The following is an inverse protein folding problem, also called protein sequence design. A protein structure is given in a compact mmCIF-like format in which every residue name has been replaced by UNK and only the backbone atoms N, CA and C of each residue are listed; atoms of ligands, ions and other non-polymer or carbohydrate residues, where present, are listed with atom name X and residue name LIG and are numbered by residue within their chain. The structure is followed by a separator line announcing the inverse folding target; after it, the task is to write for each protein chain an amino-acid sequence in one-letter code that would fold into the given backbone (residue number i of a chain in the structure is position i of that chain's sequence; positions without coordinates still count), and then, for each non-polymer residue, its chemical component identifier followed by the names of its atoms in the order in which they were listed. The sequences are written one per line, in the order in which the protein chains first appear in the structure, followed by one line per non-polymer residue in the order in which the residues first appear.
data_IF_741665367643
#
_entry.id   IF_741665367643
#
_cell.length_a   1.000
_cell.length_b   1.000
_cell.length_c   1.000
_cell.angle_alpha   90.00
_cell.angle_beta   90.00
_cell.angle_gamma   90.00
#
_symmetry.space_group_name_H-M   'P 1'
#
loop_
_entity.id
_entity.type
_entity.pdbx_description
1 polymer ?
#
# COMPACT_ATOMS: atom_id res chain seq x y z
N UNK A 1 3.02 5.16 28.88
CA UNK A 1 3.23 4.33 27.63
C UNK A 1 4.73 4.34 27.81
N UNK A 2 5.60 2.58 27.08
CA UNK A 2 6.85 2.48 27.36
C UNK A 2 7.73 3.48 26.31
N UNK A 3 8.52 4.41 26.35
CA UNK A 3 9.38 5.44 25.86
C UNK A 3 10.28 4.86 26.44
N UNK A 4 11.46 4.49 24.86
CA UNK A 4 13.19 4.87 25.05
C UNK A 4 13.85 5.65 24.36
N UNK A 5 14.90 5.41 24.74
CA UNK A 5 15.69 6.70 23.34
C UNK A 5 16.47 5.71 23.07
N UNK A 6 17.07 6.03 21.49
CA UNK A 6 17.55 5.65 20.62
C UNK A 6 18.74 6.33 19.95
N UNK A 7 19.99 6.11 20.70
CA UNK A 7 20.64 6.90 20.13
C UNK A 7 21.34 6.49 18.33
N UNK A 8 21.18 7.23 17.78
CA UNK A 8 21.17 7.19 16.09
C UNK A 8 23.16 7.64 15.79
N UNK A 9 24.14 7.24 15.08
CA UNK A 9 25.28 7.31 15.33
C UNK A 9 25.36 8.72 14.55
N UNK A 10 24.34 9.53 14.41
CA UNK A 10 24.60 10.91 13.55
C UNK A 10 24.01 12.19 14.04
N UNK A 11 23.33 11.78 15.40
CA UNK A 11 22.38 12.20 16.17
C UNK A 11 23.35 12.94 17.03
N UNK A 12 22.83 14.20 17.56
CA UNK A 12 23.46 14.84 18.83
C UNK A 12 22.84 14.66 19.84
N UNK A 13 21.30 14.43 20.10
CA UNK A 13 20.32 13.82 21.07
C UNK A 13 19.98 12.53 20.12
N UNK A 14 19.67 11.87 21.52
CA UNK A 14 18.90 10.23 21.08
C UNK A 14 17.25 10.89 20.09
N UNK A 15 16.72 10.06 20.02
CA UNK A 15 15.61 10.06 19.34
C UNK A 15 14.67 9.02 20.41
N UNK A 16 13.33 9.65 20.09
CA UNK A 16 12.27 9.65 21.53
C UNK A 16 11.70 8.02 20.55
N UNK A 17 11.54 6.60 21.13
CA UNK A 17 10.80 5.47 20.18
C UNK A 17 9.83 5.57 21.51
N UNK A 18 8.64 5.01 21.06
CA UNK A 18 7.25 4.70 22.05
C UNK A 18 7.04 3.26 21.04
N UNK A 19 6.07 2.70 21.32
CA UNK A 19 5.42 1.73 21.20
C UNK A 19 4.68 1.73 19.78
N UNK A 20 4.35 2.70 19.76
CA UNK A 20 3.73 3.06 18.47
C UNK A 20 4.38 3.36 17.49
N UNK A 21 5.29 3.69 17.53
CA UNK A 21 6.43 4.09 16.69
C UNK A 21 7.08 2.64 16.37
N UNK A 22 7.49 1.40 17.01
CA UNK A 22 7.45 0.54 16.54
C UNK A 22 6.47 0.04 15.76
N UNK A 23 5.11 0.09 16.44
CA UNK A 23 3.96 -0.57 15.66
C UNK A 23 3.83 0.08 14.21
N UNK A 24 4.15 1.50 14.12
CA UNK A 24 3.95 1.81 12.71
C UNK A 24 5.02 1.25 11.88
N UNK A 25 6.67 1.21 12.41
CA UNK A 25 7.44 0.56 11.64
C UNK A 25 7.18 -0.94 11.01
N UNK A 26 6.85 -1.85 12.24
CA UNK A 26 6.36 -3.43 11.90
C UNK A 26 5.49 -3.35 10.62
N UNK A 27 4.58 -2.91 11.06
CA UNK A 27 3.13 -2.24 9.74
C UNK A 27 3.98 -1.83 8.28
N UNK A 28 4.99 -0.63 8.33
CA UNK A 28 5.18 -0.50 7.20
C UNK A 28 6.14 -1.69 6.82
N UNK A 29 6.69 -2.82 7.05
CA UNK A 29 7.43 -3.79 6.20
C UNK A 29 6.36 -4.94 5.87
N UNK A 30 5.16 -4.68 6.79
CA UNK A 30 4.62 -6.00 6.38
C UNK A 30 3.94 -6.65 7.20
N UNK A 31 4.24 -6.78 8.59
CA UNK A 31 4.30 -7.57 9.49
C UNK A 31 2.87 -7.75 9.98
N UNK A 32 2.52 -8.89 10.22
CA UNK A 32 1.44 -9.30 10.12
C UNK A 32 0.53 -8.72 11.63
N UNK A 33 -0.38 -8.03 11.99
CA UNK A 33 -1.12 -7.70 12.99
C UNK A 33 -0.52 -8.84 14.27
N UNK A 34 -0.93 -9.60 13.89
CA UNK A 34 -1.21 -10.69 15.26
C UNK A 34 0.49 -11.11 15.77
N UNK A 35 1.41 -10.28 14.66
CA UNK A 35 2.56 -10.44 14.93
C UNK A 35 3.47 -9.82 15.70
N UNK A 36 2.79 -8.46 15.21
CA UNK A 36 3.33 -7.37 15.89
C UNK A 36 3.19 -7.32 17.51
N UNK A 37 1.31 -7.42 17.63
CA UNK A 37 1.19 -7.89 18.97
C UNK A 37 2.43 -8.08 19.81
N UNK A 38 2.62 -9.76 19.31
CA UNK A 38 3.76 -10.30 20.53
C UNK A 38 5.31 -9.84 20.35
N UNK A 39 5.30 -8.93 18.98
CA UNK A 39 6.56 -7.98 19.23
C UNK A 39 6.78 -7.04 20.36
N UNK A 40 5.26 -5.94 20.06
CA UNK A 40 5.31 -5.33 21.65
C UNK A 40 5.31 -5.77 22.67
N UNK A 41 4.72 -7.03 22.93
CA UNK A 41 4.40 -7.54 24.50
C UNK A 41 5.93 -8.22 24.81
N UNK A 42 6.75 -8.46 23.99
CA UNK A 42 8.38 -8.75 24.38
C UNK A 42 8.81 -7.90 23.97
N UNK A 43 9.23 -6.41 23.78
CA UNK A 43 9.61 -5.69 24.03
C UNK A 43 9.16 -4.90 25.43
N UNK A 44 8.08 -4.75 25.80
CA UNK A 44 7.12 -4.17 27.01
C UNK A 44 7.96 -5.29 28.24
N UNK A 45 8.30 -6.95 28.01
CA UNK A 45 9.03 -7.66 29.10
C UNK A 45 10.68 -7.18 29.10
N UNK A 46 10.77 -6.73 28.32
CA UNK A 46 12.60 -6.39 28.30
C UNK A 46 12.96 -4.69 28.65
N UNK A 47 11.65 -4.25 28.19
CA UNK A 47 12.18 -2.24 28.71
C UNK A 47 12.35 -1.88 30.09
N UNK A 48 13.14 -2.06 30.78
CA UNK A 48 13.27 -1.20 31.85
C UNK A 48 12.86 -0.10 31.79
N UNK A 49 12.47 1.30 32.54
CA UNK A 49 12.01 2.58 32.56
C UNK A 49 12.86 3.44 31.95
N UNK A 50 14.59 3.15 32.00
CA UNK A 50 15.26 3.80 31.37
C UNK A 50 16.37 3.61 30.77
N UNK A 51 16.23 2.94 29.55
CA UNK A 51 17.42 2.39 28.78
C UNK A 51 17.50 3.42 27.54
N UNK A 52 18.64 3.26 27.46
CA UNK A 52 19.05 4.43 26.10
C UNK A 52 19.40 2.75 25.23
N UNK A 53 19.14 2.68 23.85
CA UNK A 53 19.84 1.77 22.95
C UNK A 53 20.53 2.53 21.90
N UNK A 54 21.29 1.92 21.58
CA UNK A 54 21.79 2.14 20.11
C UNK A 54 20.80 1.34 19.37
N UNK A 55 20.79 2.32 17.92
CA UNK A 55 20.19 2.10 16.96
C UNK A 55 20.19 0.56 16.13
N UNK A 56 21.71 0.48 16.03
CA UNK A 56 21.81 -1.25 15.34
C UNK A 56 21.31 -1.62 15.86
N UNK A 57 21.76 -2.22 17.79
CA UNK A 57 21.63 -2.90 18.40
C UNK A 57 19.94 -3.13 18.71
N UNK A 58 19.41 -2.32 18.57
CA UNK A 58 17.74 -1.96 18.59
C UNK A 58 17.11 -2.57 17.27
N UNK A 59 17.27 -2.14 16.33
CA UNK A 59 17.51 -3.18 14.72
C UNK A 59 17.70 -4.19 14.77
N UNK A 60 18.71 -4.95 15.28
CA UNK A 60 19.16 -6.33 15.38
C UNK A 60 18.54 -7.28 16.13
N UNK A 61 17.86 -6.78 17.74
CA UNK A 61 16.90 -7.35 18.26
C UNK A 61 15.28 -7.56 17.75
N UNK A 62 15.00 -6.09 17.05
CA UNK A 62 13.74 -6.61 16.45
C UNK A 62 13.84 -7.74 14.75
N UNK A 63 14.90 -7.76 14.23
CA UNK A 63 15.67 -8.21 13.10
C UNK A 63 15.36 -9.86 13.74
N UNK A 64 16.19 -10.33 14.94
CA UNK A 64 16.12 -11.48 15.51
C UNK A 64 14.62 -11.84 15.56
N UNK A 65 13.54 -11.76 16.57
CA UNK A 65 12.41 -11.50 16.80
C UNK A 65 11.59 -12.26 15.72
N UNK A 66 12.20 -11.17 14.34
CA UNK A 66 11.29 -11.23 13.21
C UNK A 66 11.85 -12.58 12.51
N UNK A 67 13.11 -13.11 12.36
CA UNK A 67 13.30 -14.10 12.09
C UNK A 67 12.59 -15.60 12.33
N UNK A 68 12.34 -15.27 13.80
CA UNK A 68 11.29 -16.09 14.63
C UNK A 68 9.90 -16.79 13.99
N UNK A 69 9.38 -15.11 13.44
CA UNK A 69 8.49 -15.12 12.33
C UNK A 69 8.43 -15.68 10.74
N UNK A 70 9.73 -15.77 10.59
CA UNK A 70 10.15 -16.63 8.81
C UNK A 70 9.61 -14.91 8.26
N UNK A 71 10.22 -13.75 8.44
CA UNK A 71 10.48 -12.46 7.68
C UNK A 71 11.98 -12.71 6.66
N UNK A 72 11.84 -12.24 5.83
CA UNK A 72 13.48 -12.35 5.02
C UNK A 72 13.80 -10.58 5.03
N UNK A 73 14.49 -10.61 4.59
CA UNK A 73 15.64 -9.52 4.81
C UNK A 73 14.99 -8.34 6.21
N UNK A 74 14.96 -8.40 7.27
CA UNK A 74 13.77 -7.46 7.67
C UNK A 74 15.08 -6.29 8.06
N UNK A 75 16.07 -6.22 8.18
CA UNK A 75 17.08 -5.33 8.78
C UNK A 75 17.45 -4.10 7.69
N UNK A 76 17.20 -4.10 6.56
CA UNK A 76 16.89 -2.88 5.74
C UNK A 76 16.01 -2.15 5.80
N UNK A 77 14.99 -3.19 6.04
CA UNK A 77 13.36 -3.00 5.73
C UNK A 77 12.64 -2.13 6.94
N UNK A 78 13.44 -2.71 8.19
CA UNK A 78 13.76 -1.79 9.37
C UNK A 78 14.26 -0.62 9.71
N UNK A 79 15.58 -0.42 8.84
CA UNK A 79 15.97 0.81 9.08
C UNK A 79 15.37 2.10 8.13
N UNK A 80 14.40 1.08 7.03
CA UNK A 80 13.49 2.45 5.96
C UNK A 80 12.83 3.10 6.60
N UNK A 81 12.36 1.76 7.82
CA UNK A 81 11.05 1.87 8.06
C UNK A 81 11.32 3.46 9.64
N UNK A 82 12.16 3.20 9.96
CA UNK A 82 12.89 3.79 11.19
C UNK A 82 12.88 5.59 10.36
N UNK A 83 13.54 5.23 9.12
CA UNK A 83 13.54 6.74 9.07
C UNK A 83 12.78 7.60 8.09
N UNK A 84 11.48 6.46 7.55
CA UNK A 84 10.16 6.98 7.20
C UNK A 84 9.45 7.65 8.60
N UNK A 85 9.31 6.75 9.50
CA UNK A 85 8.59 6.72 10.91
C UNK A 85 8.65 7.86 11.69
N UNK A 86 10.68 8.06 11.91
CA UNK A 86 11.09 9.39 12.39
C UNK A 86 11.32 10.54 11.58
N UNK A 87 10.29 10.60 10.59
CA UNK A 87 10.26 12.02 9.48
C UNK A 87 11.75 11.93 9.10
N UNK A 88 13.04 11.62 9.29
CA UNK A 88 14.25 11.64 8.89
C UNK A 88 14.35 11.67 7.52
N UNK A 89 13.29 10.62 6.31
CA UNK A 89 12.88 10.76 5.17
C UNK A 89 11.59 10.90 5.11
N UNK A 90 10.98 10.96 3.48
CA UNK A 90 9.61 10.52 3.24
C UNK A 90 9.55 9.99 1.90
N UNK A 91 8.46 9.39 1.49
CA UNK A 91 8.02 8.94 0.35
C UNK A 91 7.04 9.47 -0.23
N UNK A 92 6.63 9.61 -1.18
CA UNK A 92 5.62 10.08 -2.28
C UNK A 92 5.47 9.12 -3.36
N UNK A 93 4.14 8.34 -2.88
CA UNK A 93 3.24 6.90 -3.74
C UNK A 93 2.20 7.89 -4.65
N UNK A 94 2.75 7.53 -5.93
CA UNK A 94 1.92 8.53 -7.11
C UNK A 94 0.99 7.39 -7.56
N UNK A 95 -0.36 6.80 -7.68
CA UNK A 95 -1.56 5.91 -7.96
C UNK A 95 -2.30 6.47 -9.40
N UNK A 96 -1.64 7.00 -10.56
CA UNK A 96 -2.29 6.79 -11.96
C UNK A 96 -3.37 5.77 -12.00
N UNK A 97 -4.47 5.96 -12.93
CA UNK A 97 -5.06 5.26 -13.58
C UNK A 97 -6.97 5.84 -14.02
N UNK A 98 -7.27 5.13 -14.85
CA UNK A 98 -8.36 5.63 -14.90
C UNK A 98 -9.86 5.38 -13.95
N UNK A 99 -11.29 5.98 -14.45
CA UNK A 99 -12.41 6.21 -13.66
C UNK A 99 -12.58 4.48 -13.69
N UNK A 100 -12.91 3.87 -12.32
CA UNK A 100 -13.41 2.80 -11.55
C UNK A 100 -12.37 1.68 -11.76
N UNK A 101 -11.14 1.92 -12.16
CA UNK A 101 -9.85 1.12 -11.75
C UNK A 101 -9.38 0.94 -10.32
N UNK A 102 -10.36 1.41 -9.48
CA UNK A 102 -10.03 1.02 -7.96
C UNK A 102 -8.86 1.84 -7.50
N UNK A 103 -7.87 2.72 -8.03
CA UNK A 103 -7.04 3.39 -7.49
C UNK A 103 -7.36 4.05 -6.27
N UNK A 104 -8.73 4.42 -6.04
CA UNK A 104 -9.08 5.13 -4.38
C UNK A 104 -9.03 4.19 -3.37
N UNK A 105 -9.05 3.08 -3.30
CA UNK A 105 -9.34 2.25 -2.38
C UNK A 105 -8.07 1.57 -2.51
N UNK A 106 -7.36 0.75 -3.47
CA UNK A 106 -5.83 0.87 -3.46
C UNK A 106 -4.96 1.96 -2.67
N UNK A 107 -5.00 3.23 -3.08
CA UNK A 107 -4.48 3.69 -2.08
C UNK A 107 -4.65 4.14 -0.73
N UNK A 108 -6.12 3.98 -0.08
CA UNK A 108 -5.94 3.69 1.02
C UNK A 108 -5.48 2.63 1.97
N UNK A 109 -5.83 1.63 1.84
CA UNK A 109 -5.63 0.12 1.55
C UNK A 109 -3.89 0.06 1.73
N UNK A 110 -3.39 0.72 1.09
CA UNK A 110 -1.90 0.96 0.94
C UNK A 110 -1.38 1.94 2.27
N UNK A 111 -2.25 2.62 2.16
CA UNK A 111 -1.91 3.96 2.96
C UNK A 111 -1.76 3.68 4.51
N UNK A 112 -2.82 3.15 4.65
CA UNK A 112 -3.22 2.23 5.89
C UNK A 112 -2.54 1.19 6.34
N UNK A 113 -1.73 0.50 5.36
CA UNK A 113 -0.93 -0.81 5.65
C UNK A 113 0.83 -0.82 5.83
N UNK A 114 1.19 1.02 5.30
CA UNK A 114 2.48 1.30 5.33
C UNK A 114 2.36 2.39 6.22
N UNK A 115 1.39 2.58 7.17
CA UNK A 115 0.74 3.55 8.36
C UNK A 115 1.30 5.59 7.38
N UNK A 116 1.35 5.34 6.40
CA UNK A 116 0.65 6.82 5.86
C UNK A 116 -0.21 7.24 5.83
N UNK A 117 -0.52 8.32 6.74
CA UNK A 117 -2.21 9.11 7.01
C UNK A 117 -2.38 9.56 5.89
N UNK A 118 -1.59 10.62 5.09
CA UNK A 118 -2.09 11.33 3.99
C UNK A 118 -2.34 10.74 2.76
N UNK A 119 -3.18 10.62 1.95
CA UNK A 119 -3.95 10.20 1.05
C UNK A 119 -4.39 11.94 0.35
N UNK A 120 -3.94 11.60 -1.01
CA UNK A 120 -4.45 12.92 -1.80
C UNK A 120 -5.44 12.65 -3.27
N UNK A 121 -6.24 13.22 -3.23
CA UNK A 121 -6.80 12.94 -4.76
C UNK A 121 -6.52 14.25 -6.11
N UNK A 122 -6.18 13.69 -7.09
CA UNK A 122 -6.05 14.58 -7.84
C UNK A 122 -7.34 15.67 -8.28
N UNK A 123 -8.75 14.79 -7.65
CA UNK A 123 -10.13 15.59 -8.05
C UNK A 123 -10.20 16.56 -6.95
N UNK A 124 -9.11 16.50 -6.05
CA UNK A 124 -9.49 17.46 -4.78
C UNK A 124 -8.73 18.87 -5.17
N UNK A 125 -7.67 18.77 -6.18
CA UNK A 125 -7.06 19.48 -6.71
C UNK A 125 -7.47 20.04 -7.70
N UNK A 126 -7.95 19.58 -8.04
CA UNK A 126 -9.13 19.50 -9.44
C UNK A 126 -9.77 21.30 -8.87
N UNK A 127 -10.43 20.66 -8.02
CA UNK A 127 -11.75 20.76 -7.44
C UNK A 127 -11.67 22.46 -6.67
N UNK A 128 -10.00 22.52 -6.16
CA UNK A 128 -9.96 23.68 -5.17
C UNK A 128 -9.33 24.99 -6.68
N UNK A 129 -8.94 24.49 -7.57
CA UNK A 129 -8.28 24.88 -9.02
C UNK A 129 -9.35 25.82 -9.44
N UNK A 130 -10.76 24.90 -9.96
CA UNK A 130 -12.05 25.70 -9.81
C UNK A 130 -12.61 26.55 -8.92
N UNK A 131 -12.21 26.45 -7.97
CA UNK A 131 -12.82 27.57 -6.85
C UNK A 131 -12.08 28.67 -7.38
N UNK A 132 -11.22 29.27 -7.92
CA UNK A 132 -10.58 30.35 -8.34
C UNK A 132 -10.62 30.64 -10.11
N UNK A 133 -11.66 29.63 -10.40
CA UNK A 133 -11.86 29.92 -11.74
C UNK A 133 -13.77 30.02 -11.81
N UNK A 134 -14.35 30.93 -11.14
CA UNK A 134 -16.04 31.07 -10.89
C UNK A 134 -16.44 31.04 -12.49
N UNK A 135 -15.44 32.14 -13.08
CA UNK A 135 -16.32 32.62 -14.12
C UNK A 135 -16.32 31.24 -15.33
N UNK A 136 -15.57 30.26 -14.68
CA UNK A 136 -15.33 29.10 -15.93
C UNK A 136 -14.50 29.20 -17.37
N UNK A 137 -13.63 30.55 -17.40
CA UNK A 137 -12.79 30.53 -18.53
C UNK A 137 -11.98 29.68 -19.12
N UNK A 138 -11.25 28.95 -17.82
CA UNK A 138 -10.71 27.58 -18.13
C UNK A 138 -11.91 26.28 -18.45
N UNK A 139 -12.54 26.25 -20.14
CA UNK A 139 -13.43 25.05 -20.08
C UNK A 139 -12.69 23.52 -19.82
N UNK A 140 -11.61 23.79 -19.96
CA UNK A 140 -10.45 22.72 -19.68
C UNK A 140 -10.98 21.89 -18.12
N UNK A 141 -10.69 22.80 -17.03
CA UNK A 141 -10.89 22.83 -15.95
C UNK A 141 -12.23 22.14 -15.44
N UNK A 142 -13.35 22.63 -16.39
CA UNK A 142 -14.52 22.37 -15.87
C UNK A 142 -15.32 20.80 -16.57
N UNK A 143 -14.59 20.42 -17.56
CA UNK A 143 -14.83 19.43 -18.14
C UNK A 143 -14.72 18.31 -17.46
N UNK A 144 -15.23 16.95 -17.30
CA UNK A 144 -14.81 15.68 -16.85
C UNK A 144 -13.39 15.04 -17.57
N UNK A 145 -12.85 14.52 -17.14
CA UNK A 145 -11.67 14.08 -17.84
C UNK A 145 -11.56 12.42 -18.86
N UNK A 146 -12.88 12.44 -19.05
CA UNK A 146 -13.79 11.78 -20.27
C UNK A 146 -14.47 11.98 -20.82
N UNK A 147 -14.83 13.58 -20.47
CA UNK A 147 -15.85 14.40 -21.23
C UNK A 147 -14.90 15.43 -21.98
N UNK A 148 -13.99 15.86 -21.91
CA UNK A 148 -13.23 16.24 -22.82
C UNK A 148 -12.75 16.06 -24.81
N UNK A 149 -13.89 15.59 -24.67
CA UNK A 149 -13.96 15.37 -26.21
C UNK A 149 -15.72 14.77 -26.94
N UNK A 150 -16.67 14.88 -25.87
CA UNK A 150 -17.95 14.88 -26.71
C UNK A 150 -18.24 15.06 -27.81
N UNK A 151 -17.86 15.55 -28.52
CA UNK A 151 -18.17 15.83 -30.07
C UNK A 151 -17.09 15.76 -31.10
N UNK A 152 -16.17 15.16 -30.93
CA UNK A 152 -14.72 15.21 -31.62
C UNK A 152 -13.83 13.65 -31.58
N UNK A 153 -13.60 13.63 -32.50
CA UNK A 153 -12.63 12.16 -32.66
C UNK A 153 -11.41 11.77 -31.66
N UNK A 154 -11.58 10.60 -31.49
CA UNK A 154 -10.52 9.71 -30.79
C UNK A 154 -9.28 10.35 -30.38
N UNK A 155 -8.25 11.03 -31.32
CA UNK A 155 -7.34 11.68 -31.22
C UNK A 155 -7.99 12.79 -30.34
N UNK A 156 -8.57 13.86 -29.91
CA UNK A 156 -8.79 15.13 -28.83
C UNK A 156 -9.12 14.54 -27.75
N UNK A 157 -9.35 12.92 -27.13
CA UNK A 157 -10.15 12.69 -25.97
C UNK A 157 -8.69 13.05 -25.25
N UNK A 158 -7.35 12.14 -26.04
CA UNK A 158 -6.02 12.25 -25.17
C UNK A 158 -5.67 13.55 -25.01
N UNK A 159 -6.04 14.31 -26.17
CA UNK A 159 -5.48 15.77 -26.03
C UNK A 159 -6.04 16.62 -24.89
N UNK A 160 -7.52 16.35 -25.21
CA UNK A 160 -8.34 17.00 -23.96
C UNK A 160 -7.56 16.44 -22.28
N UNK A 161 -7.36 15.26 -22.25
CA UNK A 161 -6.68 14.38 -21.22
C UNK A 161 -5.55 14.90 -20.94
N UNK A 162 -4.78 15.10 -21.26
CA UNK A 162 -3.04 15.76 -21.29
C UNK A 162 -3.62 16.73 -21.11
N UNK A 163 -4.30 18.08 -21.50
CA UNK A 163 -4.24 19.52 -21.27
C UNK A 163 -4.79 19.71 -20.34
N UNK A 164 -5.80 18.73 -19.21
CA UNK A 164 -6.44 18.86 -18.12
C UNK A 164 -5.29 18.66 -16.93
N UNK A 165 -4.49 17.69 -17.55
CA UNK A 165 -3.75 17.45 -16.36
C UNK A 165 -2.40 18.31 -16.32
N UNK A 166 -1.89 19.08 -17.15
CA UNK A 166 -0.95 20.22 -17.62
C UNK A 166 -1.25 21.58 -16.47
N UNK A 167 -3.09 21.44 -16.41
CA UNK A 167 -3.08 22.47 -15.71
C UNK A 167 -3.23 22.30 -14.27
N UNK A 168 -2.97 20.99 -13.63
CA UNK A 168 -3.26 20.50 -12.37
C UNK A 168 -1.13 20.58 -11.41
N UNK A 169 -0.44 20.41 -13.02
CA UNK A 169 0.72 19.99 -13.05
C UNK A 169 1.54 21.11 -11.42
N UNK A 170 1.34 22.24 -11.82
CA UNK A 170 2.32 23.17 -11.06
C UNK A 170 1.41 23.44 -9.54
N UNK A 171 0.44 22.55 -9.19
CA UNK A 171 -0.04 22.80 -7.78
C UNK A 171 -0.02 21.61 -7.33
N UNK A 172 0.38 20.15 -7.93
CA UNK A 172 0.90 18.85 -7.66
C UNK A 172 2.31 18.91 -6.96
N UNK A 173 3.02 19.92 -8.14
CA UNK A 173 4.46 20.29 -7.87
C UNK A 173 4.68 20.73 -6.22
N UNK A 174 4.29 21.87 -6.23
CA UNK A 174 4.06 22.57 -4.88
C UNK A 174 3.68 21.74 -3.93
N UNK A 175 2.48 21.18 -3.90
CA UNK A 175 1.73 20.39 -2.94
C UNK A 175 3.09 19.73 -2.55
N UNK A 176 3.51 18.46 -3.28
CA UNK A 176 4.77 17.52 -3.24
C UNK A 176 5.80 18.35 -2.19
N UNK A 177 6.56 19.57 -3.11
CA UNK A 177 7.36 20.05 -2.47
C UNK A 177 7.31 20.50 -1.02
N UNK A 178 6.19 20.89 -0.56
CA UNK A 178 5.79 21.29 0.86
C UNK A 178 5.66 20.05 1.75
N UNK A 179 5.63 18.80 1.10
CA UNK A 179 5.21 17.35 2.26
C UNK A 179 6.71 16.81 2.20
N UNK A 180 8.06 17.32 1.14
CA UNK A 180 9.32 16.90 1.33
C UNK A 180 10.04 17.63 2.05
N UNK A 181 9.80 18.94 2.22
CA UNK A 181 10.17 19.96 3.20
C UNK A 181 10.02 19.35 4.18
N UNK A 182 8.85 19.16 4.96
CA UNK A 182 8.46 18.56 6.39
C UNK A 182 8.89 17.07 6.24
N UNK A 183 9.14 16.66 5.90
CA UNK A 183 9.30 14.86 5.42
C UNK A 183 8.23 14.27 6.18
N UNK A 184 7.36 14.64 5.14
CA UNK A 184 5.89 14.28 5.06
C UNK A 184 5.97 13.06 3.76
N UNK A 185 5.64 11.64 4.12
CA UNK A 185 5.20 10.53 3.55
C UNK A 185 3.80 10.80 2.47
N UNK A 186 3.16 10.57 2.21
CA UNK A 186 2.07 10.83 1.05
C UNK A 186 1.34 9.84 0.30
N UNK A 187 0.53 9.50 -0.71
CA UNK A 187 -0.37 8.82 -1.12
C UNK A 187 -0.62 10.01 -1.94
N UNK A 188 -0.68 9.64 -3.75
CA UNK A 188 -1.41 11.06 -4.61
C UNK A 188 -2.12 9.48 -5.27
N UNK A 189 -3.31 9.63 -5.60
CA UNK A 189 -4.32 8.71 -6.21
C UNK A 189 -4.99 10.02 -7.39
N UNK A 190 -4.99 9.49 -8.55
CA UNK A 190 -6.36 10.22 -9.74
C UNK A 190 -6.29 9.85 -11.02
N UNK A 191 -7.06 10.38 -11.64
CA UNK A 191 -6.83 10.40 -13.28
C UNK A 191 -6.31 11.66 -13.82
N UNK A 192 -5.67 12.44 -12.92
CA UNK A 192 -4.90 14.04 -13.26
C UNK A 192 -3.37 13.46 -12.94
N UNK A 193 -2.89 11.92 -12.72
CA UNK A 193 -1.36 11.39 -12.53
C UNK A 193 -1.56 10.86 -14.01
N UNK A 194 -1.25 11.84 -15.42
CA UNK A 194 -0.59 10.95 -16.76
C UNK A 194 1.12 10.74 -16.46
N UNK A 195 1.08 10.35 -17.56
CA UNK A 195 2.90 9.95 -17.21
C UNK A 195 3.94 11.13 -17.33
N UNK A 196 3.44 11.83 -18.34
CA UNK A 196 4.51 12.87 -18.21
C UNK A 196 4.39 13.78 -16.79
N UNK A 197 2.91 14.29 -16.37
CA UNK A 197 2.79 14.53 -15.02
C UNK A 197 3.83 13.88 -14.18
N UNK A 198 3.45 12.24 -13.52
CA UNK A 198 4.53 11.42 -12.98
C UNK A 198 6.11 11.90 -13.24
N UNK A 199 6.08 11.66 -14.49
CA UNK A 199 7.60 11.72 -14.84
C UNK A 199 8.27 13.46 -14.43
N UNK A 200 7.61 14.52 -15.21
CA UNK A 200 7.70 15.95 -13.93
C UNK A 200 7.59 16.16 -12.85
N UNK A 201 6.86 15.61 -11.78
CA UNK A 201 6.48 15.05 -10.34
C UNK A 201 8.11 14.69 -9.69
N UNK A 202 8.59 13.50 -10.79
CA UNK A 202 9.52 12.71 -10.64
C UNK A 202 10.73 13.60 -10.54
N UNK A 203 10.90 13.72 -11.07
CA UNK A 203 12.32 14.76 -11.58
C UNK A 203 12.47 15.81 -11.02
N UNK A 204 11.05 16.57 -10.16
CA UNK A 204 11.57 17.54 -9.31
C UNK A 204 11.51 16.98 -7.86
N UNK A 205 10.73 15.47 -7.72
CA UNK A 205 10.91 14.99 -6.17
C UNK A 205 10.92 13.88 -6.43
N UNK A 206 12.55 13.52 -5.84
CA UNK A 206 13.12 12.29 -6.52
C UNK A 206 12.67 11.07 -5.78
N UNK A 207 12.42 11.23 -4.36
CA UNK A 207 11.37 9.56 -3.71
C UNK A 207 9.93 9.45 -4.41
N UNK A 208 9.83 9.73 -5.64
CA UNK A 208 8.12 9.87 -6.14
C UNK A 208 8.36 8.29 -6.57
N UNK A 209 7.73 7.26 -6.20
CA UNK A 209 7.55 6.31 -6.96
C UNK A 209 5.90 6.52 -7.75
N UNK A 210 6.55 6.03 -8.92
CA UNK A 210 4.71 5.72 -9.81
C UNK A 210 4.49 4.74 -9.77
N UNK A 211 2.84 4.45 -10.16
CA UNK A 211 2.63 3.07 -10.50
C UNK A 211 1.25 3.47 -11.43
N UNK A 212 0.70 2.80 -12.43
CA UNK A 212 -0.84 2.78 -13.05
C UNK A 212 -1.13 1.84 -12.76
N UNK A 213 -3.16 2.32 -11.97
CA UNK A 213 -3.74 0.72 -12.09
C UNK A 213 -4.49 1.18 -13.36
N UNK A 214 -5.12 -0.96 -13.23
CA UNK A 214 -5.41 -0.83 -14.22
C UNK A 214 -6.39 -1.83 -14.28
N UNK A 215 -7.57 -1.85 -15.14
CA UNK A 215 -8.19 -3.43 -14.97
C UNK A 215 -8.41 -3.79 -16.77
N UNK A 216 -7.45 -5.20 -16.66
CA UNK A 216 -7.66 -6.18 -17.83
C UNK A 216 -8.81 -6.02 -18.28
N UNK A 217 -9.79 -6.96 -17.61
CA UNK A 217 -10.82 -7.31 -18.17
C UNK A 217 -11.54 -6.33 -18.19
N UNK A 218 -12.38 -5.93 -19.18
CA UNK A 218 -13.17 -4.75 -19.62
C UNK A 218 -14.21 -4.96 -19.26
N UNK A 219 -15.14 -6.18 -19.32
CA UNK A 219 -16.57 -6.50 -18.37
C UNK A 219 -16.32 -6.18 -17.09
N UNK A 220 -15.51 -6.61 -16.45
CA UNK A 220 -15.57 -6.20 -14.97
C UNK A 220 -14.94 -4.68 -14.43
N UNK A 221 -14.72 -3.91 -15.54
CA UNK A 221 -14.58 -2.44 -15.61
C UNK A 221 -15.67 -1.77 -15.93
N UNK A 222 -16.41 -2.37 -16.80
CA UNK A 222 -17.44 -1.76 -17.01
C UNK A 222 -18.49 -1.59 -15.94
N UNK A 223 -18.50 -3.05 -15.60
CA UNK A 223 -19.50 -3.54 -13.76
C UNK A 223 -19.39 -2.53 -12.67
N UNK A 224 -17.67 -2.35 -12.76
CA UNK A 224 -17.01 -1.37 -11.45
C UNK A 224 -17.57 -0.28 -11.49
N UNK A 225 -17.41 0.59 -12.78
CA UNK A 225 -17.68 1.77 -13.47
C UNK A 225 -19.02 2.27 -13.37
N UNK A 226 -20.05 1.15 -13.93
CA UNK A 226 -21.56 1.32 -13.70
C UNK A 226 -22.25 1.45 -12.25
N UNK A 227 -21.37 0.64 -11.20
CA UNK A 227 -21.72 1.01 -9.78
C UNK A 227 -21.63 2.47 -9.67
N UNK A 228 -20.18 2.66 -9.62
CA UNK A 228 -19.91 4.29 -9.15
C UNK A 228 -20.58 4.82 -10.02
N UNK A 229 -20.76 4.92 -11.30
CA UNK A 229 -21.40 5.99 -11.82
C UNK A 229 -22.77 6.13 -11.20
N UNK A 230 -24.01 5.33 -11.02
CA UNK A 230 -25.01 5.28 -10.13
C UNK A 230 -25.18 6.29 -9.15
N UNK A 231 -23.54 5.97 -8.35
CA UNK A 231 -23.20 6.76 -7.03
C UNK A 231 -23.15 8.22 -7.51
N UNK A 232 -22.90 8.74 -8.73
CA UNK A 232 -22.86 9.93 -8.73
C UNK A 232 -23.97 10.48 -9.96
N UNK A 233 -24.81 9.38 -9.97
CA UNK A 233 -26.18 10.32 -10.48
C UNK A 233 -27.19 9.95 -9.98
N UNK A 234 -28.31 11.34 -9.71
CA UNK A 234 -29.08 11.59 -9.02
C UNK A 234 -30.45 10.81 -9.51
N UNK A 235 -30.36 10.53 -11.22
CA UNK A 235 -31.17 9.61 -12.10
C UNK A 235 -31.12 8.63 -12.74
N UNK A 236 -31.03 7.09 -12.30
CA UNK A 236 -30.01 6.26 -12.79
C UNK A 236 -30.80 5.33 -13.85
N UNK A 237 -31.99 6.08 -14.25
CA UNK A 237 -32.90 5.43 -15.64
C UNK A 237 -32.55 6.55 -16.55
N UNK A 238 -31.73 6.77 -17.23
CA UNK A 238 -30.86 7.54 -18.27
C UNK A 238 -29.10 7.10 -18.46
N UNK A 239 -28.69 6.03 -18.22
CA UNK A 239 -27.50 5.95 -18.34
C UNK A 239 -26.48 6.06 -20.12
N UNK A 240 -26.30 7.50 -19.72
CA UNK A 240 -25.60 8.27 -20.65
C UNK A 240 -24.09 7.74 -20.32
N UNK A 241 -23.64 7.31 -19.54
CA UNK A 241 -22.55 7.20 -18.82
C UNK A 241 -21.57 5.92 -19.08
N UNK A 242 -22.37 4.66 -19.95
CA UNK A 242 -21.97 4.24 -20.66
C UNK A 242 -20.97 4.38 -21.81
N UNK A 243 -21.53 5.57 -22.86
CA UNK A 243 -20.81 5.79 -23.90
C UNK A 243 -19.11 6.75 -23.58
N UNK A 244 -19.40 6.91 -22.18
CA UNK A 244 -18.31 7.29 -21.89
C UNK A 244 -17.02 6.47 -21.37
N UNK A 245 -17.66 5.17 -21.37
CA UNK A 245 -16.92 4.38 -20.96
C UNK A 245 -15.74 4.06 -21.97
N UNK A 246 -16.32 4.05 -23.22
CA UNK A 246 -15.08 3.98 -24.76
C UNK A 246 -13.98 4.81 -24.32
N UNK A 247 -14.23 6.31 -24.11
CA UNK A 247 -13.12 7.31 -23.53
C UNK A 247 -12.19 6.48 -22.68
N UNK A 248 -12.94 6.17 -21.24
CA UNK A 248 -12.43 5.15 -20.10
C UNK A 248 -11.06 4.61 -20.73
N UNK A 249 -11.52 3.73 -21.56
CA UNK A 249 -10.78 2.64 -21.86
C UNK A 249 -9.57 3.01 -22.95
N UNK A 250 -10.17 4.18 -23.63
CA UNK A 250 -9.31 4.50 -24.54
C UNK A 250 -7.64 5.79 -23.61
N UNK A 251 -8.60 6.20 -22.34
CA UNK A 251 -7.19 6.70 -21.90
C UNK A 251 -6.61 5.97 -21.31
N UNK A 252 -6.95 4.71 -21.07
CA UNK A 252 -6.43 3.92 -19.77
C UNK A 252 -5.40 3.09 -20.97
N UNK A 253 -5.86 3.07 -22.13
CA UNK A 253 -4.66 2.07 -23.25
C UNK A 253 -3.59 2.92 -23.51
N UNK A 254 -4.06 4.81 -23.72
CA UNK A 254 -2.73 5.54 -23.45
C UNK A 254 -1.76 5.64 -22.47
N UNK A 255 -2.63 5.71 -21.35
CA UNK A 255 -1.54 5.28 -20.20
C UNK A 255 -0.88 3.78 -19.95
N UNK A 256 -1.11 3.25 -20.61
CA UNK A 256 -0.82 1.47 -20.34
C UNK A 256 0.69 1.46 -21.20
N UNK A 257 0.20 2.35 -22.56
CA UNK A 257 1.26 2.47 -23.68
C UNK A 257 2.44 2.80 -23.19
N UNK A 258 2.17 4.42 -22.75
CA UNK A 258 3.63 5.16 -22.19
C UNK A 258 3.50 4.55 -21.15
N UNK A 259 3.75 3.86 -20.11
CA UNK A 259 3.95 3.71 -19.08
C UNK A 259 5.04 2.11 -19.06
N UNK A 260 4.62 1.45 -20.35
CA UNK A 260 5.46 0.81 -20.87
C UNK A 260 6.88 1.32 -21.49
N UNK A 261 7.12 2.60 -21.96
CA UNK A 261 7.95 3.04 -22.72
C UNK A 261 8.78 3.83 -22.15
N UNK A 262 8.20 4.23 -20.65
CA UNK A 262 8.48 4.90 -19.44
C UNK A 262 9.13 3.84 -18.37
N UNK A 263 9.12 2.51 -18.90
CA UNK A 263 8.90 1.31 -18.10
C UNK A 263 8.55 1.66 -16.36
N UNK A 264 7.44 2.34 -16.53
CA UNK A 264 6.32 2.47 -15.16
C UNK A 264 5.57 1.29 -14.94
N UNK A 265 5.78 1.31 -13.42
CA UNK A 265 4.89 -0.48 -12.78
C UNK A 265 3.24 -0.29 -13.38
N UNK A 266 2.93 -1.18 -13.96
CA UNK A 266 1.41 -1.32 -14.34
C UNK A 266 0.30 -2.64 -13.31
N UNK A 267 -0.43 -2.29 -12.44
CA UNK A 267 -1.04 -2.71 -11.88
C UNK A 267 -2.36 -3.43 -12.23
N UNK A 268 -2.71 -4.63 -12.47
CA UNK A 268 -3.78 -5.33 -12.93
C UNK A 268 -4.51 -5.63 -11.87
N UNK A 269 -5.75 -4.61 -10.97
CA UNK A 269 -6.23 -4.61 -10.24
C UNK A 269 -7.91 -5.57 -10.52
N UNK A 270 -7.90 -6.81 -11.06
CA UNK A 270 -8.86 -7.79 -11.06
C UNK A 270 -8.91 -8.41 -9.88
N UNK A 271 -7.83 -8.63 -8.91
CA UNK A 271 -7.72 -9.11 -7.43
C UNK A 271 -6.72 -7.71 -6.71
N UNK A 272 -8.06 -7.40 -5.62
CA UNK A 272 -7.43 -6.34 -4.67
C UNK A 272 -6.54 -6.68 -3.91
N UNK A 273 -6.96 -8.01 -3.06
CA UNK A 273 -5.58 -8.30 -2.21
C UNK A 273 -4.18 -8.57 -2.99
N UNK A 274 -4.40 -9.14 -3.88
CA UNK A 274 -2.98 -9.10 -4.65
C UNK A 274 -2.42 -8.10 -4.96
N UNK A 275 -3.04 -7.03 -5.65
CA UNK A 275 -2.74 -6.09 -6.01
C UNK A 275 -2.25 -4.87 -5.34
N UNK A 276 -2.74 -5.33 -3.60
CA UNK A 276 -1.98 -4.47 -2.44
C UNK A 276 -0.77 -4.82 -2.48
N UNK A 277 -0.51 -6.50 -2.24
CA UNK A 277 0.45 -7.25 -1.90
C UNK A 277 1.56 -6.43 -2.82
N UNK A 278 0.89 -6.54 -4.08
CA UNK A 278 2.14 -6.51 -5.18
C UNK A 278 3.01 -4.70 -5.15
N UNK A 279 1.60 -3.81 -4.98
CA UNK A 279 2.00 -2.55 -4.49
C UNK A 279 3.14 -2.10 -3.20
N UNK A 280 2.57 -3.14 -2.43
CA UNK A 280 3.49 -2.94 -1.05
C UNK A 280 4.57 -3.58 -0.83
N UNK A 281 4.97 -4.35 -1.66
CA UNK A 281 6.15 -5.24 -1.75
C UNK A 281 6.97 -4.39 -3.18
N UNK A 282 6.49 -3.61 -4.01
CA UNK A 282 7.26 -3.21 -4.80
C UNK A 282 7.87 -1.74 -4.02
N UNK A 283 6.83 -0.97 -3.74
CA UNK A 283 7.34 0.06 -2.60
C UNK A 283 8.13 -0.06 -1.62
N UNK A 284 8.70 -1.03 -1.24
CA UNK A 284 9.43 -1.48 0.05
C UNK A 284 10.69 -2.13 -0.44
N UNK A 285 10.47 -2.83 -1.90
CA UNK A 285 11.92 -3.49 -2.48
C UNK A 285 12.42 -2.23 -2.97
N UNK A 286 11.61 -1.43 -3.49
CA UNK A 286 12.55 0.24 -4.43
C UNK A 286 13.20 1.10 -3.14
N UNK A 287 12.51 1.29 -2.50
CA UNK A 287 13.08 1.69 -1.02
C UNK A 287 14.53 1.10 -0.69
N UNK A 288 14.34 -0.13 -0.73
CA UNK A 288 15.83 -0.89 -0.22
C UNK A 288 16.65 -0.82 -0.90
N UNK A 289 16.23 -1.17 -2.37
CA UNK A 289 17.17 -1.02 -3.20
C UNK A 289 17.99 0.82 -3.52
N UNK A 290 17.06 1.53 -3.37
CA UNK A 290 18.02 2.89 -3.29
C UNK A 290 18.67 3.44 -2.02
N UNK A 291 18.43 2.47 -0.99
CA UNK A 291 19.03 2.47 -0.01
C UNK A 291 20.46 1.60 -0.28
N UNK A 292 20.40 0.68 -0.59
CA UNK A 292 21.43 -0.10 -1.11
C UNK A 292 22.82 0.21 -1.92
N UNK A 293 22.16 1.02 -2.65
CA UNK A 293 22.43 1.45 -4.25
C UNK A 293 23.40 3.26 -3.64
N UNK A 294 22.68 3.51 -2.27
CA UNK A 294 22.89 5.03 -2.07
C UNK A 294 22.43 6.23 -3.44
N UNK A 295 21.11 5.43 -4.17
CA UNK A 295 20.65 5.86 -5.20
C UNK A 295 19.44 7.06 -4.60
N UNK A 296 19.78 8.37 -5.33
CA UNK A 296 18.69 9.53 -5.04
C UNK A 296 17.43 9.61 -5.21
N UNK A 297 17.22 8.84 -6.52
CA UNK A 297 16.19 9.41 -7.31
C UNK A 297 15.34 8.02 -7.76
N UNK A 298 14.24 7.98 -8.24
CA UNK A 298 13.49 6.72 -9.00
C UNK A 298 13.62 7.04 -10.48
N UNK A 299 13.56 8.35 -11.17
CA UNK A 299 13.31 8.33 -12.33
C UNK A 299 14.97 8.52 -13.03
N UNK A 300 15.60 7.45 -13.20
CA UNK A 300 17.14 7.58 -14.01
C UNK A 300 17.31 8.53 -15.26
N UNK A 301 18.15 9.86 -14.44
CA UNK A 301 18.58 11.53 -15.41
C UNK A 301 19.03 11.03 -16.38
N UNK A 302 19.79 9.84 -17.15
CA UNK A 302 19.81 9.50 -18.97
C UNK A 302 19.10 9.06 -19.46
N UNK A 303 18.51 7.85 -19.18
CA UNK A 303 17.02 7.75 -19.97
C UNK A 303 16.02 8.00 -20.23
N UNK A 304 15.85 8.60 -19.13
CA UNK A 304 14.11 9.23 -18.21
C UNK A 304 13.00 8.61 -17.98
N UNK A 305 13.55 7.08 -17.38
CA UNK A 305 12.68 6.02 -17.09
C UNK A 305 13.06 5.25 -15.76
N UNK A 306 11.61 4.76 -15.57
CA UNK A 306 11.69 4.26 -14.15
C UNK A 306 12.33 2.69 -13.91
N UNK A 307 13.58 2.61 -14.34
CA UNK A 307 13.99 0.98 -15.05
C UNK A 307 13.98 0.42 -13.32
N UNK A 308 14.57 1.09 -12.50
CA UNK A 308 14.90 0.28 -11.14
C UNK A 308 14.07 -0.22 -10.06
N UNK A 309 12.86 1.39 -10.52
CA UNK A 309 11.38 1.13 -10.38
C UNK A 309 10.97 -0.38 -10.68
N UNK A 310 11.20 -0.47 -12.23
CA UNK A 310 10.65 -1.34 -12.79
C UNK A 310 10.93 -3.15 -12.96
N UNK A 311 12.48 -3.16 -12.32
CA UNK A 311 13.07 -4.57 -12.37
C UNK A 311 12.60 -5.01 -10.66
N UNK A 312 12.06 -4.05 -9.56
CA UNK A 312 11.86 -4.61 -8.77
C UNK A 312 10.39 -4.57 -8.82
N UNK A 313 9.46 -4.40 -9.34
CA UNK A 313 8.04 -4.50 -9.66
C UNK A 313 8.11 -5.91 -10.29
N UNK A 314 8.49 -6.21 -11.39
CA UNK A 314 8.95 -7.14 -12.03
C UNK A 314 9.25 -8.47 -11.33
N UNK A 315 10.39 -8.66 -10.28
CA UNK A 315 10.83 -9.43 -9.30
C UNK A 315 9.63 -9.91 -8.73
N UNK A 316 8.85 -9.01 -7.96
CA UNK A 316 8.07 -8.95 -7.20
C UNK A 316 6.57 -9.64 -7.76
N UNK A 317 6.44 -9.09 -9.13
CA UNK A 317 5.42 -9.69 -9.99
C UNK A 317 5.37 -11.37 -10.53
N UNK A 318 7.03 -11.19 -10.94
CA UNK A 318 7.42 -12.87 -11.36
C UNK A 318 6.79 -13.80 -9.70
N UNK A 319 7.72 -13.38 -9.30
CA UNK A 319 7.14 -14.07 -7.76
C UNK A 319 6.09 -14.31 -7.29
N UNK A 320 5.19 -13.35 -7.51
CA UNK A 320 3.40 -13.85 -7.32
C UNK A 320 3.15 -14.51 -8.18
N UNK A 321 3.04 -14.10 -9.56
CA UNK A 321 2.85 -15.42 -10.57
C UNK A 321 2.98 -16.53 -10.40
N UNK A 322 4.26 -17.49 -10.37
CA UNK A 322 4.65 -18.44 -9.80
C UNK A 322 4.19 -19.33 -9.17
N UNK A 323 3.29 -19.95 -9.61
CA UNK A 323 2.47 -21.38 -9.12
C UNK A 323 3.45 -21.70 -7.76
N UNK A 324 4.65 -22.14 -8.19
CA UNK A 324 5.54 -22.90 -7.06
C UNK A 324 5.85 -21.79 -5.82
N UNK A 325 6.04 -20.22 -6.32
CA UNK A 325 6.52 -19.31 -4.99
C UNK A 325 5.36 -18.48 -4.88
N UNK A 326 3.74 -18.70 -5.61
CA UNK A 326 2.58 -18.58 -4.61
C UNK A 326 2.20 -19.83 -3.62
N UNK A 327 2.26 -21.01 -4.22
CA UNK A 327 1.99 -22.04 -3.11
C UNK A 327 2.90 -22.18 -2.21
N UNK A 328 4.29 -21.75 -2.18
CA UNK A 328 5.26 -21.81 -1.12
C UNK A 328 4.83 -20.14 -0.33
N UNK A 329 4.67 -19.20 -0.64
CA UNK A 329 4.20 -18.02 -0.11
C UNK A 329 3.11 -18.45 0.37
N UNK A 330 1.60 -19.09 0.27
CA UNK A 330 0.51 -19.24 0.94
C UNK A 330 0.59 -20.27 1.73
N UNK A 331 1.72 -21.57 1.66
CA UNK A 331 2.24 -22.64 2.84
C UNK A 331 2.80 -21.65 3.73
N UNK A 332 3.57 -21.09 3.55
CA UNK A 332 4.42 -20.20 4.55
C UNK A 332 3.51 -19.40 5.28
N UNK A 333 2.33 -18.66 4.56
CA UNK A 333 1.07 -17.72 5.10
C UNK A 333 0.44 -18.63 5.97
N UNK A 334 0.12 -19.90 5.30
CA UNK A 334 -0.72 -21.31 6.72
C UNK A 334 -0.01 -21.63 7.56
N UNK A 335 1.72 -22.21 7.53
CA UNK A 335 2.41 -22.36 8.65
C UNK A 335 2.75 -21.06 9.62
N UNK A 336 2.31 -20.21 9.44
CA UNK A 336 2.56 -19.00 10.10
C UNK A 336 1.05 -18.49 10.79
N UNK A 337 0.08 -19.73 10.80
CA UNK A 337 -1.04 -19.46 11.54
C UNK A 337 -0.98 -21.01 12.37
N UNK A 338 -0.17 -21.46 12.73
CA UNK A 338 0.40 -22.79 13.85
C UNK A 338 1.15 -22.18 14.63
N UNK A 339 0.62 -22.03 16.14
CA UNK A 339 1.54 -21.79 16.85
C UNK A 339 2.59 -21.73 17.06
N UNK A 340 3.81 -21.01 17.57
CA UNK A 340 5.00 -21.07 18.49
C UNK A 340 5.07 -21.61 20.11
N UNK A 341 5.76 -23.00 19.73
CA UNK A 341 6.04 -23.28 20.83
C UNK A 341 6.03 -22.64 22.41
N UNK A 342 5.74 -22.99 23.53
CA UNK A 342 5.12 -21.54 24.31
C UNK A 342 6.50 -22.37 25.74
N UNK A 343 7.31 -22.81 25.22
CA UNK A 343 8.32 -23.84 25.91
C UNK A 343 9.45 -23.24 26.14
N UNK A 344 10.27 -22.64 25.09
CA UNK A 344 11.85 -22.32 25.03
C UNK A 344 12.17 -21.17 25.54
N UNK A 345 11.05 -19.80 25.58
CA UNK A 345 11.56 -18.83 26.06
C UNK A 345 12.40 -18.43 26.78
N UNK A 346 12.62 -19.31 28.44
CA UNK A 346 12.88 -19.08 29.34
C UNK A 346 14.22 -20.10 29.58
N UNK A 347 14.50 -20.77 28.51
CA UNK A 347 15.69 -21.62 29.09
C UNK A 347 16.97 -21.06 28.70
N UNK A 348 16.64 -20.71 27.76
CA UNK A 348 18.26 -20.55 26.62
C UNK A 348 19.17 -19.09 27.35
N UNK A 349 18.60 -18.49 28.72
CA UNK A 349 19.74 -17.40 29.20
C UNK A 349 19.76 -17.54 30.48
N UNK A 350 19.41 -18.85 31.06
CA UNK A 350 19.82 -19.01 32.89
C UNK A 350 21.42 -19.78 32.55
N UNK A 351 22.15 -19.88 31.49
CA UNK A 351 23.50 -20.87 31.77
C UNK A 351 24.47 -19.94 31.20
N UNK A 352 24.46 -19.02 31.80
CA UNK A 352 25.61 -17.71 31.84
C UNK A 352 26.38 -17.13 33.09
N UNK A 353 25.44 -17.55 34.27
CA UNK A 353 25.47 -17.35 35.54
C UNK A 353 25.77 -18.32 36.70
N UNK A 354 27.06 -19.32 36.42
CA UNK A 354 27.19 -20.11 37.57
C UNK A 354 26.48 -20.02 39.48
N UNK A 355 26.17 -20.77 39.36
CA UNK A 355 25.60 -20.86 40.94
C UNK A 355 25.76 -22.65 41.43
N UNK A 356 26.47 -22.50 41.99
CA UNK A 356 26.90 -24.05 42.78
C UNK A 356 26.15 -24.26 43.78
N UNK A 357 24.64 -24.60 43.47
CA UNK A 357 24.51 -26.15 44.65
C UNK A 357 23.07 -26.59 44.18
N UNK A 358 23.03 -27.96 43.74
CA UNK A 358 22.34 -29.05 43.26
C UNK A 358 20.78 -28.83 44.06
N UNK A 359 19.90 -28.48 43.04
CA UNK A 359 18.50 -29.46 43.64
C UNK A 359 17.14 -29.28 42.70
N UNK A 360 17.16 -30.68 42.03
CA UNK A 360 16.31 -30.67 40.88
C UNK A 360 14.31 -31.26 41.29
N UNK A 361 13.74 -30.58 41.34
CA UNK A 361 12.19 -31.19 41.91
C UNK A 361 12.03 -31.64 40.37
N UNK A 362 11.31 -32.98 40.69
CA UNK A 362 10.63 -34.00 39.87
C UNK A 362 9.07 -33.66 39.57
N UNK A 363 9.21 -33.59 38.35
CA UNK A 363 7.44 -33.05 37.73
C UNK A 363 6.36 -34.45 38.14
N UNK A 364 5.42 -34.40 38.49
CA UNK A 364 4.29 -35.20 38.49
C UNK A 364 3.37 -35.09 37.09
N UNK A 365 3.33 -35.65 36.50
CA UNK A 365 1.76 -35.86 35.66
C UNK A 365 0.50 -36.37 36.50
N UNK A 366 -0.56 -35.48 36.23
CA UNK A 366 -1.60 -35.42 36.51
C UNK A 366 -2.49 -34.89 36.58
N UNK A 367 -3.14 -34.42 35.10
CA UNK A 367 -4.31 -32.91 35.49
C UNK A 367 -4.60 -32.53 33.91
N UNK A 368 -4.84 -33.51 33.27
CA UNK A 368 -5.94 -33.25 31.91
C UNK A 368 -6.98 -34.03 31.83
N UNK A 369 -8.12 -33.56 32.44
CA UNK A 369 -9.21 -33.53 32.44
C UNK A 369 -10.06 -33.02 33.29
N UNK A 370 -10.56 -31.75 33.06
CA UNK A 370 -11.80 -30.80 32.99
C UNK A 370 -11.58 -29.72 32.81
N UNK A 371 -12.38 -29.61 31.15
CA UNK A 371 -13.08 -28.43 30.82
C UNK A 371 -13.43 -28.54 29.09
N UNK A 372 -14.15 -29.57 29.13
CA UNK A 372 -14.84 -30.03 27.92
C UNK A 372 -16.40 -29.65 28.35
N UNK A 373 -16.94 -28.82 28.37
CA UNK A 373 -18.58 -28.41 28.26
C UNK A 373 -18.77 -26.80 28.53
N UNK A 374 -19.01 -26.29 26.73
CA UNK A 374 -19.44 -24.72 27.00
C UNK A 374 -19.40 -24.72 25.03
N UNK A 375 -20.14 -25.27 24.62
CA UNK A 375 -20.84 -25.27 23.42
C UNK A 375 -21.69 -23.73 23.08
N UNK A 376 -21.05 -23.11 22.76
CA UNK A 376 -21.76 -21.46 22.37
C UNK A 376 -21.55 -21.66 21.15
N UNK A 377 -22.84 -22.32 20.09
CA UNK A 377 -22.68 -22.46 18.63
C UNK A 377 -22.68 -20.76 18.01
N UNK A 378 -21.89 -20.67 17.58
CA UNK A 378 -21.63 -19.25 16.82
C UNK A 378 -21.83 -19.82 15.06
N UNK A 379 -23.33 -19.43 14.88
CA UNK A 379 -23.54 -19.68 13.48
C UNK A 379 -22.85 -18.78 12.59
N UNK A 380 -22.29 -19.87 11.54
CA UNK A 380 -21.51 -19.04 10.37
C UNK A 380 -22.06 -18.00 9.52
N UNK A 381 -21.49 -16.96 9.35
CA UNK A 381 -22.00 -16.30 7.93
C UNK A 381 -22.29 -16.48 5.88
N UNK A 382 -22.52 -17.91 6.62
CA UNK A 382 -23.15 -18.30 4.94
C UNK A 382 -24.37 -17.93 4.46
N UNK A 383 -25.47 -17.55 5.23
CA UNK A 383 -26.95 -16.52 5.33
C UNK A 383 -26.36 -15.64 4.74
N UNK A 384 -26.11 -14.39 4.60
CA UNK A 384 -25.57 -13.26 4.23
C UNK A 384 -24.97 -13.46 2.76
N UNK A 385 -24.03 -14.32 2.50
CA UNK A 385 -23.71 -14.74 0.86
C UNK A 385 -25.10 -15.39 0.16
N UNK A 386 -25.83 -16.24 0.90
CA UNK A 386 -26.91 -16.45 0.09
C UNK A 386 -27.58 -15.67 -0.47
N UNK A 387 -28.04 -14.83 0.48
CA UNK A 387 -29.27 -13.93 0.47
C UNK A 387 -28.26 -12.89 -0.54
N UNK A 388 -27.15 -12.96 -0.78
CA UNK A 388 -26.67 -11.50 -1.59
C UNK A 388 -26.71 -12.36 -2.96
N UNK A 389 -26.32 -13.70 -3.02
CA UNK A 389 -26.36 -14.10 -4.19
C UNK A 389 -27.75 -14.41 -4.84
N UNK A 390 -28.91 -14.46 -4.05
CA UNK A 390 -30.13 -14.70 -4.27
C UNK A 390 -30.62 -13.35 -4.54
N UNK A 391 -30.51 -12.31 -4.09
CA UNK A 391 -30.63 -10.99 -4.88
C UNK A 391 -30.13 -10.82 -5.70
N UNK A 392 -29.02 -11.08 -6.37
CA UNK A 392 -27.84 -11.27 -7.66
C UNK A 392 -28.81 -12.02 -8.69
N UNK A 393 -28.79 -13.48 -8.41
CA UNK A 393 -29.64 -14.12 -9.58
C UNK A 393 -31.29 -13.24 -10.07
N UNK A 394 -32.04 -12.91 -8.73
CA UNK A 394 -33.34 -12.34 -9.44
C UNK A 394 -33.31 -11.21 -9.98
N UNK A 395 -31.69 -10.29 -9.69
CA UNK A 395 -31.69 -8.81 -10.59
C UNK A 395 -31.00 -9.50 -12.29
N UNK A 396 -30.70 -10.68 -12.38
CA UNK A 396 -29.58 -11.02 -13.75
C UNK A 396 -31.33 -11.21 -14.25
N UNK A 397 -32.36 -12.40 -14.05
CA UNK A 397 -33.55 -12.66 -15.02
C UNK A 397 -34.74 -11.22 -14.62
N UNK A 398 -34.14 -10.05 -14.19
CA UNK A 398 -35.36 -8.89 -14.10
C UNK A 398 -34.51 -8.39 -15.22
N UNK A 399 -33.39 -9.00 -16.02
CA UNK A 399 -32.45 -7.98 -17.07
C UNK A 399 -32.95 -8.71 -17.99
N UNK A 400 -32.73 -9.91 -18.52
CA UNK A 400 -33.10 -10.83 -19.63
C UNK A 400 -34.30 -10.62 -19.50
N UNK A 401 -35.06 -10.13 -19.42
CA UNK A 401 -36.83 -10.55 -20.19
C UNK A 401 -37.06 -8.62 -20.36
N UNK A 402 -35.89 -7.69 -20.26
CA UNK A 402 -36.42 -6.44 -21.17
C UNK A 402 -35.65 -5.90 -21.59
N UNK A 403 -34.45 -6.88 -22.48
CA UNK A 403 -33.87 -6.88 -23.68
C UNK A 403 -35.05 -6.66 -24.73
#
# INVERSE_FOLDING_TARGET
MLSFAVRTPNDYQPTWCNLHHVQLMLSFIGVKHAHIQEILEYIISIGGEEETFELDSFLDHLKTILYRFRYSNPLIDLEIAWRIVHRQESVCILLGGTSGSGKSTLASLLAHRIGITTVLSTDHVRSLLRSFDPDHNSKVLWASSYHAGENLPDKQVIDGYEAQNQLMLNTLDKMLKGFSDRKESLVIEGVGLSIDTMKLLAKNHPNCIPLVIYISNEHKHTERFAVRAKYMTVAPRTNKYIRYFDNIRLIQNHLCQQADEYQIPKIDNTNVDRSLAILHTTVLNVLARMKRTNQSYTLDPVSDKFTAVFEEFTKVHLATWSSKQMLRRIRQNSFKSSKPIAGEMTYYWKEQHHDPDGNKPQYNKNQREQQQRGSLTMTKPVNVLLACHTRWKAAIKSWASRS
#
